data_IF_301713846325
#
_entry.id   IF_301713846325
#
_cell.length_a   1.000
_cell.length_b   1.000
_cell.length_c   1.000
_cell.angle_alpha   90.00
_cell.angle_beta   90.00
_cell.angle_gamma   90.00
#
_symmetry.space_group_name_H-M   'P 1'
#
loop_
_entity.id
_entity.type
_entity.pdbx_description
1 polymer ?
#
# COMPACT_ATOMS: atom_id res chain seq x y z
N UNK A 1 -63.85 10.56 -31.75
CA UNK A 1 -63.31 10.03 -30.96
C UNK A 1 -61.65 9.94 -31.20
N UNK A 2 -60.96 11.14 -30.74
CA UNK A 2 -59.75 10.82 -30.30
C UNK A 2 -59.57 10.35 -29.26
N UNK A 3 -58.44 9.19 -29.09
CA UNK A 3 -58.12 8.56 -27.80
C UNK A 3 -56.88 9.16 -26.87
N UNK A 4 -56.53 9.93 -25.94
CA UNK A 4 -55.69 10.64 -25.59
C UNK A 4 -53.99 9.83 -25.64
N UNK A 5 -53.36 10.43 -26.50
CA UNK A 5 -51.64 9.55 -26.09
C UNK A 5 -50.62 10.50 -24.71
N UNK A 6 -51.20 9.98 -23.45
CA UNK A 6 -50.25 10.76 -22.62
C UNK A 6 -49.45 9.25 -21.74
N UNK A 7 -48.76 8.31 -22.22
CA UNK A 7 -48.28 7.32 -21.80
C UNK A 7 -47.06 6.67 -22.08
N UNK A 8 -45.96 7.13 -23.47
CA UNK A 8 -44.99 6.56 -23.26
C UNK A 8 -43.55 7.50 -23.11
N UNK A 9 -43.89 8.09 -22.44
CA UNK A 9 -42.45 9.11 -22.26
C UNK A 9 -41.63 9.01 -21.05
N UNK A 10 -42.38 8.14 -20.46
CA UNK A 10 -41.92 8.48 -18.47
C UNK A 10 -41.16 7.46 -18.22
N UNK A 11 -40.91 5.99 -18.99
CA UNK A 11 -40.48 4.53 -18.11
C UNK A 11 -39.08 4.65 -19.03
N UNK A 12 -38.26 5.67 -20.21
CA UNK A 12 -36.60 5.05 -20.46
C UNK A 12 -35.67 5.80 -19.98
N UNK A 13 -36.08 6.68 -18.70
CA UNK A 13 -34.64 7.56 -18.20
C UNK A 13 -34.55 7.25 -16.75
N UNK A 14 -34.86 6.31 -16.31
CA UNK A 14 -34.38 5.36 -15.04
C UNK A 14 -33.20 4.20 -15.20
N UNK A 15 -32.98 3.68 -15.86
CA UNK A 15 -31.79 2.96 -16.26
C UNK A 15 -30.17 3.25 -16.32
N UNK A 16 -29.82 3.98 -16.37
CA UNK A 16 -28.88 4.57 -16.55
C UNK A 16 -27.43 5.16 -15.38
N UNK A 17 -27.67 4.56 -14.37
CA UNK A 17 -27.06 5.15 -12.83
C UNK A 17 -26.24 3.90 -12.05
N UNK A 18 -26.66 2.66 -13.07
CA UNK A 18 -25.60 1.40 -12.10
C UNK A 18 -24.33 1.26 -12.87
N UNK A 19 -23.51 1.81 -13.72
CA UNK A 19 -22.41 1.83 -14.82
C UNK A 19 -21.13 2.03 -14.17
N UNK A 20 -21.04 3.01 -12.68
CA UNK A 20 -19.92 3.56 -12.41
C UNK A 20 -18.81 2.39 -11.56
N UNK A 21 -18.22 1.61 -11.90
CA UNK A 21 -16.93 1.00 -11.73
C UNK A 21 -15.93 2.32 -11.55
N UNK A 22 -15.96 2.48 -10.55
CA UNK A 22 -14.58 3.75 -10.45
C UNK A 22 -13.84 2.68 -9.39
N UNK A 23 -12.27 2.36 -10.62
CA UNK A 23 -11.66 1.38 -10.08
C UNK A 23 -10.86 2.69 -9.89
N UNK A 24 -10.74 2.59 -8.28
CA UNK A 24 -9.20 3.60 -7.94
C UNK A 24 -8.28 3.05 -8.35
N UNK A 25 -7.12 3.50 -8.78
CA UNK A 25 -5.94 2.63 -8.70
C UNK A 25 -5.60 2.89 -8.06
N UNK A 26 -4.19 1.41 -7.47
CA UNK A 26 -2.99 1.16 -6.04
C UNK A 26 -2.55 2.69 -6.13
N UNK A 27 -2.36 3.21 -4.92
CA UNK A 27 -1.32 3.58 -4.68
C UNK A 27 0.47 3.44 -5.13
N UNK A 28 1.30 4.46 -5.69
CA UNK A 28 2.70 3.86 -5.80
C UNK A 28 3.41 3.20 -4.51
N UNK A 29 4.09 2.26 -4.65
CA UNK A 29 4.46 1.44 -3.76
C UNK A 29 5.69 2.17 -3.23
N UNK A 30 5.88 2.18 -1.94
CA UNK A 30 7.17 2.82 -1.33
C UNK A 30 8.68 1.55 -0.77
N UNK A 31 9.38 1.52 -2.10
CA UNK A 31 10.32 1.07 -1.73
C UNK A 31 11.33 1.59 -0.64
N UNK A 32 12.36 0.77 -0.16
CA UNK A 32 13.36 1.39 0.64
C UNK A 32 14.31 2.42 -0.14
N UNK A 33 14.77 2.05 -1.14
CA UNK A 33 15.78 3.05 -2.01
C UNK A 33 15.02 4.59 -1.63
N UNK A 34 13.44 4.45 -2.41
CA UNK A 34 12.59 5.69 -2.23
C UNK A 34 12.77 6.30 -0.41
N UNK A 35 12.28 5.40 0.40
CA UNK A 35 12.85 6.33 1.80
C UNK A 35 14.00 6.62 2.45
N UNK A 36 15.18 5.98 1.75
CA UNK A 36 16.22 6.69 1.79
C UNK A 36 16.31 8.20 0.99
N UNK A 37 16.12 8.20 0.13
CA UNK A 37 15.74 8.98 -1.13
C UNK A 37 14.99 10.33 -0.76
N UNK A 38 14.12 10.09 0.36
CA UNK A 38 13.40 10.73 0.84
C UNK A 38 13.96 11.53 2.16
N UNK A 39 14.37 10.63 3.02
CA UNK A 39 15.31 10.91 4.07
C UNK A 39 16.26 12.35 3.78
N UNK A 40 17.19 11.74 2.72
CA UNK A 40 18.32 12.55 2.08
C UNK A 40 17.97 13.83 1.36
N UNK A 41 16.64 14.10 1.11
CA UNK A 41 15.85 15.22 0.46
C UNK A 41 15.40 16.16 1.72
N UNK A 42 15.56 15.61 3.20
CA UNK A 42 15.50 16.22 4.26
C UNK A 42 13.29 16.16 4.29
N UNK A 43 12.78 15.06 3.48
CA UNK A 43 11.74 15.01 3.81
C UNK A 43 11.02 14.61 4.96
N UNK A 44 10.41 15.83 5.96
CA UNK A 44 9.74 15.27 7.32
C UNK A 44 9.13 14.17 7.68
N UNK A 45 9.45 13.15 8.71
CA UNK A 45 9.59 11.56 8.85
C UNK A 45 7.96 11.54 8.76
N UNK A 46 7.35 12.24 9.60
CA UNK A 46 6.01 12.18 9.55
C UNK A 46 5.06 12.22 8.08
N UNK A 47 5.72 12.94 7.11
CA UNK A 47 4.81 12.62 5.72
C UNK A 47 5.49 11.47 4.97
N UNK A 48 6.66 10.70 5.60
CA UNK A 48 7.08 9.87 4.50
C UNK A 48 6.16 8.59 5.45
N UNK A 49 6.35 8.69 6.60
CA UNK A 49 5.38 7.33 7.36
C UNK A 49 3.89 7.41 7.24
N UNK A 50 3.38 8.59 6.33
CA UNK A 50 1.90 8.85 6.13
C UNK A 50 1.80 8.03 4.28
N UNK A 51 3.01 8.65 3.69
CA UNK A 51 2.98 8.10 1.92
C UNK A 51 3.59 6.25 2.50
N UNK A 52 3.74 5.81 3.23
CA UNK A 52 3.97 4.56 3.35
C UNK A 52 2.96 3.83 3.90
N UNK A 53 2.18 4.30 4.64
CA UNK A 53 0.84 4.10 5.21
C UNK A 53 -0.31 3.99 3.99
N UNK A 54 -0.51 5.01 3.45
CA UNK A 54 -1.42 5.32 2.30
C UNK A 54 -0.61 4.02 1.32
N UNK A 55 0.46 3.55 1.03
CA UNK A 55 0.89 2.85 -0.24
C UNK A 55 0.68 1.10 0.48
N UNK A 56 0.50 0.76 1.82
CA UNK A 56 -0.35 -0.33 2.58
C UNK A 56 0.94 -1.48 2.59
N UNK A 57 2.20 -0.92 2.41
CA UNK A 57 3.51 -1.54 2.53
C UNK A 57 4.19 -2.20 3.97
N UNK A 58 4.80 -3.30 3.68
CA UNK A 58 5.03 -3.59 5.11
C UNK A 58 6.92 -4.40 5.26
N UNK A 59 7.14 -3.61 5.89
CA UNK A 59 9.31 -3.80 6.02
C UNK A 59 9.67 -5.08 6.62
N UNK A 60 10.19 -6.06 6.63
CA UNK A 60 10.71 -6.91 7.02
C UNK A 60 12.42 -6.61 7.42
N UNK A 61 12.79 -5.98 8.02
CA UNK A 61 14.03 -5.45 8.12
C UNK A 61 15.19 -6.26 9.14
N UNK A 62 15.82 -6.70 8.75
CA UNK A 62 17.30 -7.28 9.34
C UNK A 62 17.66 -5.94 10.14
N UNK A 63 18.62 -6.47 11.54
CA UNK A 63 19.06 -5.57 12.75
C UNK A 63 19.90 -4.98 12.26
N UNK A 64 21.17 -5.18 10.84
CA UNK A 64 22.23 -4.89 10.24
C UNK A 64 21.34 -3.68 9.40
N UNK A 65 19.99 -4.45 8.68
CA UNK A 65 19.90 -3.14 7.35
C UNK A 65 18.87 -1.89 8.42
N UNK A 66 18.28 -1.85 9.70
CA UNK A 66 17.96 -1.11 10.48
C UNK A 66 19.17 0.02 10.58
N UNK A 67 19.95 -0.57 11.20
CA UNK A 67 21.32 0.15 11.58
C UNK A 67 22.01 1.04 10.00
N UNK A 68 22.08 0.55 9.04
CA UNK A 68 22.55 0.87 7.79
C UNK A 68 21.32 2.07 7.51
N UNK A 69 20.23 1.79 7.46
CA UNK A 69 19.14 2.63 7.05
C UNK A 69 19.55 4.17 7.84
N UNK A 70 19.73 3.71 9.23
CA UNK A 70 19.74 4.99 10.25
C UNK A 70 21.18 5.78 9.42
N UNK A 71 21.85 4.71 9.37
CA UNK A 71 23.69 5.83 9.16
C UNK A 71 23.23 6.49 7.28
N UNK A 72 22.40 5.95 6.82
CA UNK A 72 21.78 6.50 5.12
C UNK A 72 20.77 7.62 5.43
N UNK A 73 20.39 8.22 6.96
CA UNK A 73 19.55 9.38 6.93
C UNK A 73 18.15 9.01 7.34
N UNK A 74 17.75 7.91 7.60
CA UNK A 74 16.53 7.22 7.95
C UNK A 74 15.95 7.15 8.98
N UNK A 75 15.29 8.43 9.67
CA UNK A 75 15.45 8.70 11.34
C UNK A 75 14.62 7.42 11.74
N UNK A 76 14.81 7.40 13.33
CA UNK A 76 14.68 6.50 14.26
C UNK A 76 12.67 6.21 14.03
N UNK A 77 12.27 7.28 14.04
CA UNK A 77 10.59 7.72 13.42
C UNK A 77 10.00 6.76 12.17
N UNK A 78 10.67 6.74 11.46
CA UNK A 78 10.31 6.41 10.34
C UNK A 78 11.04 4.50 10.36
N UNK A 79 12.09 4.52 10.92
CA UNK A 79 12.65 3.02 11.38
C UNK A 79 11.46 1.89 12.31
N UNK A 80 11.17 3.06 13.26
CA UNK A 80 10.32 2.43 14.04
C UNK A 80 8.68 1.89 13.34
N UNK A 81 8.87 2.90 12.16
CA UNK A 81 6.80 2.91 11.36
C UNK A 81 7.55 1.49 10.78
N UNK A 82 8.62 0.90 9.71
CA UNK A 82 8.56 0.43 8.91
C UNK A 82 8.89 -1.18 9.91
N UNK A 83 9.57 -1.45 11.22
CA UNK A 83 9.46 -2.41 12.28
C UNK A 83 8.27 -2.68 12.41
N UNK A 84 7.49 -1.50 12.65
CA UNK A 84 5.79 -1.83 13.68
C UNK A 84 4.87 -2.24 12.22
N UNK A 85 5.01 -2.01 11.08
CA UNK A 85 4.17 -2.74 9.91
C UNK A 85 4.44 -4.20 10.38
N UNK A 86 5.85 -5.00 9.90
CA UNK A 86 6.23 -6.00 9.83
C UNK A 86 5.16 -6.63 11.49
N UNK A 87 5.55 -6.32 12.31
CA UNK A 87 5.20 -6.58 13.88
C UNK A 87 3.38 -7.01 13.65
N UNK A 88 2.58 -5.95 12.72
CA UNK A 88 1.13 -5.86 12.50
C UNK A 88 0.89 -7.03 11.64
N UNK A 89 1.44 -6.71 10.60
CA UNK A 89 1.93 -8.06 10.06
C UNK A 89 1.58 -9.22 10.37
N UNK A 90 2.56 -9.95 11.17
CA UNK A 90 2.52 -11.07 11.97
C UNK A 90 1.80 -11.18 12.80
N UNK A 91 0.84 -10.06 13.56
CA UNK A 91 0.00 -10.05 14.40
C UNK A 91 -1.51 -10.80 13.76
N UNK A 92 -1.83 -10.43 12.58
CA UNK A 92 -2.33 -10.47 11.36
C UNK A 92 -2.65 -11.73 10.88
N UNK A 93 -1.22 -12.51 10.66
CA UNK A 93 -0.94 -14.01 9.97
C UNK A 93 0.37 -13.89 10.46
N UNK A 94 0.19 -15.28 11.51
CA UNK A 94 1.46 -15.63 12.18
C UNK A 94 2.59 -16.38 11.31
N UNK A 95 2.13 -16.85 10.31
CA UNK A 95 2.80 -17.85 9.43
C UNK A 95 4.07 -16.81 8.60
N UNK A 96 3.96 -15.79 8.65
CA UNK A 96 4.44 -14.19 8.25
C UNK A 96 5.92 -14.49 9.01
N UNK A 97 6.01 -15.05 10.12
CA UNK A 97 6.99 -15.09 11.11
C UNK A 97 8.05 -16.21 10.15
N UNK A 98 7.70 -16.89 9.37
CA UNK A 98 9.10 -17.76 8.74
C UNK A 98 9.74 -17.17 7.35
N UNK A 99 11.17 -16.95 7.70
CA UNK A 99 11.52 -16.74 6.69
C UNK A 99 11.79 -16.76 5.53
N UNK A 100 10.95 -18.00 5.17
CA UNK A 100 11.01 -18.88 4.07
C UNK A 100 9.59 -18.55 2.95
N UNK A 101 9.02 -17.24 3.60
CA UNK A 101 7.92 -16.96 3.02
C UNK A 101 8.49 -15.43 2.32
N UNK A 102 9.87 -15.04 2.93
CA UNK A 102 10.21 -13.51 2.35
C UNK A 102 11.38 -14.12 1.51
N UNK A 103 11.44 -13.08 -0.04
CA UNK A 103 12.21 -13.24 -0.67
C UNK A 103 13.09 -11.94 -0.78
N UNK A 104 14.42 -11.48 -1.11
CA UNK A 104 14.80 -9.88 -0.75
C UNK A 104 14.42 -9.73 -2.53
N UNK A 105 13.82 -8.47 -2.70
CA UNK A 105 13.64 -7.73 -3.66
C UNK A 105 15.35 -7.56 -4.35
N UNK A 106 15.33 -7.03 -5.51
CA UNK A 106 16.82 -6.90 -6.48
C UNK A 106 17.66 -6.14 -5.50
N UNK A 107 16.76 -5.12 -5.07
CA UNK A 107 18.03 -4.58 -3.53
C UNK A 107 18.11 -4.92 -2.13
N UNK A 108 17.87 -6.04 -1.98
CA UNK A 108 18.46 -7.19 -1.32
C UNK A 108 17.62 -6.98 0.22
N UNK A 109 16.06 -5.77 0.30
CA UNK A 109 15.54 -5.81 1.38
C UNK A 109 14.38 -6.89 1.45
N UNK A 110 13.66 -6.74 2.24
CA UNK A 110 12.38 -7.83 2.26
C UNK A 110 11.08 -7.01 2.67
N UNK A 111 10.12 -6.64 1.60
CA UNK A 111 9.20 -5.78 1.55
C UNK A 111 8.10 -6.17 0.53
N UNK A 112 6.90 -5.71 0.94
CA UNK A 112 5.68 -6.37 0.24
C UNK A 112 4.50 -5.22 0.45
N UNK A 113 3.47 -5.38 -0.37
CA UNK A 113 2.13 -4.62 -0.34
C UNK A 113 0.82 -5.47 -0.96
N UNK A 114 0.19 -5.46 -0.52
CA UNK A 114 -0.90 -6.29 -0.69
C UNK A 114 -1.56 -5.91 -1.92
N UNK A 115 -1.57 -4.41 -2.16
CA UNK A 115 -1.76 -3.85 -4.02
C UNK A 115 -1.24 -4.24 -4.80
N UNK A 116 0.26 -4.74 -4.50
CA UNK A 116 1.07 -4.98 -5.95
C UNK A 116 0.84 -6.58 -6.40
N UNK A 117 0.36 -7.41 -5.71
CA UNK A 117 -0.03 -8.84 -5.63
C UNK A 117 1.82 -9.31 -5.12
N UNK A 118 2.38 -8.32 -4.67
CA UNK A 118 3.92 -8.53 -4.19
C UNK A 118 3.88 -9.97 -2.97
N UNK A 119 4.68 -10.37 -2.59
CA UNK A 119 4.96 -11.49 -1.59
C UNK A 119 5.59 -10.68 -0.33
N UNK A 120 4.92 -10.88 1.00
CA UNK A 120 4.01 -12.32 1.20
C UNK A 120 2.25 -12.03 1.20
N UNK A 121 2.32 -10.52 0.29
CA UNK A 121 0.92 -10.38 0.71
C UNK A 121 0.08 -10.15 -1.05
N UNK A 122 -0.51 -11.82 -0.97
CA UNK A 122 -1.55 -12.30 -2.02
C UNK A 122 -2.55 -11.89 -1.50
N UNK A 123 -3.03 -10.52 -2.10
CA UNK A 123 -4.89 -10.78 -1.42
C UNK A 123 -5.12 -11.96 -1.93
N UNK A 124 -5.85 -12.90 -1.09
CA UNK A 124 -6.90 -13.57 -1.18
C UNK A 124 -8.49 -12.71 -0.77
#
# INVERSE_FOLDING_TARGET
MLHRLPGLLSAASLSLVLAACATVPAPAPVEVPEVIQLSRAGTPPGQIIQKMRDAGMVYRLKGSQMARLHQDGVSDAVLNYMQHTYVDAVRRDQRLRDWNRWWPDADGYFYGGCYYQSWPYGCR
#
